data_IF_226642412477
#
_entry.id   IF_226642412477
#
_cell.length_a   1.000
_cell.length_b   1.000
_cell.length_c   1.000
_cell.angle_alpha   90.00
_cell.angle_beta   90.00
_cell.angle_gamma   90.00
#
_symmetry.space_group_name_H-M   'P 1'
#
loop_
_entity.id
_entity.type
_entity.pdbx_description
1 polymer ?
#
# COMPACT_ATOMS: atom_id res chain seq x y z
N UNK A 1 -26.22 -18.23 25.14
CA UNK A 1 -25.55 -18.77 24.30
C UNK A 1 -24.10 -17.53 24.83
N UNK A 2 -23.01 -18.57 24.91
CA UNK A 2 -21.82 -17.76 25.24
C UNK A 2 -21.28 -16.50 24.39
N UNK A 3 -20.71 -15.60 24.29
CA UNK A 3 -20.27 -14.55 22.96
C UNK A 3 -19.05 -14.55 23.63
N UNK A 4 -18.17 -15.00 23.23
CA UNK A 4 -16.51 -14.79 23.02
C UNK A 4 -16.03 -13.64 22.40
N UNK A 5 -15.27 -12.38 22.93
CA UNK A 5 -13.84 -12.23 21.95
C UNK A 5 -12.59 -12.63 22.36
N UNK A 6 -11.96 -12.84 21.85
CA UNK A 6 -10.39 -13.92 21.62
C UNK A 6 -9.64 -13.05 20.65
N UNK A 7 -8.30 -13.33 21.15
CA UNK A 7 -7.19 -13.51 19.70
C UNK A 7 -6.83 -14.83 19.33
N UNK A 8 -7.04 -14.71 18.32
CA UNK A 8 -6.72 -16.31 18.08
C UNK A 8 -5.05 -16.79 18.07
N UNK A 9 -5.23 -18.18 18.72
CA UNK A 9 -4.40 -18.88 18.47
C UNK A 9 -3.66 -20.25 17.65
N UNK A 10 -2.86 -20.97 17.80
CA UNK A 10 -2.35 -21.89 16.61
C UNK A 10 -3.48 -23.11 16.73
N UNK A 11 -4.29 -23.61 17.80
CA UNK A 11 -5.26 -24.13 17.60
C UNK A 11 -6.39 -24.21 17.02
N UNK A 12 -6.86 -22.55 16.95
CA UNK A 12 -7.47 -22.04 16.11
C UNK A 12 -7.47 -21.91 14.15
N UNK A 13 -6.25 -22.49 13.91
CA UNK A 13 -5.67 -22.09 12.59
C UNK A 13 -7.25 -22.76 11.49
N UNK A 14 -7.15 -24.28 12.04
CA UNK A 14 -8.28 -24.92 11.01
C UNK A 14 -9.28 -23.75 10.77
N UNK A 15 -9.96 -23.71 11.75
CA UNK A 15 -11.26 -23.39 12.06
C UNK A 15 -11.41 -22.00 11.51
N UNK A 16 -9.94 -20.73 11.55
CA UNK A 16 -10.05 -19.97 10.94
C UNK A 16 -10.07 -19.82 9.58
N UNK A 17 -8.95 -20.40 9.43
CA UNK A 17 -8.99 -20.47 7.53
C UNK A 17 -9.96 -21.05 7.46
N UNK A 18 -11.18 -22.22 7.51
CA UNK A 18 -12.02 -22.55 6.70
C UNK A 18 -12.73 -21.34 6.91
N UNK A 19 -12.86 -20.51 8.19
CA UNK A 19 -14.24 -19.93 8.17
C UNK A 19 -14.25 -18.33 7.28
N UNK A 20 -12.58 -17.95 7.00
CA UNK A 20 -12.62 -17.00 5.72
C UNK A 20 -12.34 -17.70 4.83
N UNK A 21 -12.08 -18.67 4.38
CA UNK A 21 -12.87 -19.26 2.99
C UNK A 21 -13.71 -19.21 2.21
N UNK A 22 -14.34 -19.90 3.71
CA UNK A 22 -16.06 -20.22 3.67
C UNK A 22 -16.67 -18.45 3.28
N UNK A 23 -16.37 -17.74 3.88
CA UNK A 23 -16.80 -16.33 3.94
C UNK A 23 -16.61 -15.59 2.66
N UNK A 24 -15.48 -15.60 2.04
CA UNK A 24 -14.74 -15.11 1.46
C UNK A 24 -15.17 -15.82 -0.36
N UNK A 25 -15.47 -17.02 -0.18
CA UNK A 25 -16.10 -18.25 -1.59
C UNK A 25 -17.49 -17.39 -1.71
N UNK A 26 -17.78 -17.50 -0.46
CA UNK A 26 -19.65 -17.01 -0.92
C UNK A 26 -20.02 -15.36 -1.06
N UNK A 27 -19.39 -14.77 -1.52
CA UNK A 27 -19.08 -13.70 -1.92
C UNK A 27 -18.38 -13.47 -2.95
N UNK A 28 -17.37 -13.92 -3.91
CA UNK A 28 -16.52 -13.92 -4.47
C UNK A 28 -16.12 -15.05 -5.49
N UNK A 29 -16.40 -16.25 -5.71
CA UNK A 29 -16.36 -17.08 -6.07
C UNK A 29 -14.96 -18.17 -4.99
N UNK A 30 -14.75 -19.43 -5.30
CA UNK A 30 -13.75 -20.28 -4.42
C UNK A 30 -12.11 -19.55 -4.05
N UNK A 31 -11.99 -19.20 -3.18
CA UNK A 31 -11.19 -18.84 -2.48
C UNK A 31 -10.22 -19.87 -1.71
N UNK A 32 -9.06 -19.76 -1.51
CA UNK A 32 -8.51 -20.41 -0.89
C UNK A 32 -7.46 -19.33 -0.19
N UNK A 33 -6.71 -18.87 1.22
CA UNK A 33 -6.51 -18.29 1.76
C UNK A 33 -4.85 -18.49 1.95
N UNK A 34 -4.41 -19.38 2.38
CA UNK A 34 -3.35 -20.35 2.17
C UNK A 34 -2.47 -19.95 0.85
N UNK A 35 -3.33 -20.46 -0.26
CA UNK A 35 -2.26 -20.59 -1.57
C UNK A 35 -2.45 -18.95 -2.04
N UNK A 36 -3.39 -17.83 -1.81
CA UNK A 36 -3.80 -16.66 -1.74
C UNK A 36 -2.73 -15.59 -1.44
N UNK A 37 -2.70 -16.31 -0.18
CA UNK A 37 -1.99 -15.01 0.34
C UNK A 37 -1.18 -16.33 1.54
N UNK A 38 0.15 -16.49 0.98
CA UNK A 38 1.16 -17.60 2.01
C UNK A 38 1.52 -16.87 2.71
N UNK A 39 2.31 -15.68 2.39
CA UNK A 39 2.85 -14.54 3.58
C UNK A 39 1.99 -14.64 4.84
N UNK A 40 0.79 -15.10 5.30
CA UNK A 40 0.07 -14.96 6.33
C UNK A 40 -0.51 -16.38 6.36
N UNK A 41 -1.07 -16.91 5.62
CA UNK A 41 -1.33 -18.95 6.34
C UNK A 41 -0.79 -19.66 5.69
N UNK A 42 0.05 -19.67 5.01
CA UNK A 42 1.03 -20.93 4.75
C UNK A 42 1.61 -21.64 6.61
N UNK A 43 2.04 -20.52 7.05
CA UNK A 43 2.31 -21.13 8.55
C UNK A 43 1.38 -20.63 9.78
N UNK A 44 1.35 -21.12 10.76
CA UNK A 44 0.51 -20.76 12.06
C UNK A 44 0.68 -19.33 12.44
N UNK A 45 2.21 -19.46 12.52
CA UNK A 45 2.41 -17.96 13.11
C UNK A 45 1.88 -17.06 13.20
N UNK A 46 1.04 -16.58 12.45
CA UNK A 46 0.45 -14.90 12.01
C UNK A 46 -0.64 -15.42 12.68
N UNK A 47 -1.76 -16.51 13.21
CA UNK A 47 -2.73 -16.56 13.92
C UNK A 47 -2.64 -15.84 14.40
N UNK A 48 -2.04 -15.68 15.87
CA UNK A 48 -2.41 -14.88 16.62
C UNK A 48 -2.76 -13.46 16.86
N UNK A 49 -2.32 -12.54 14.96
CA UNK A 49 -2.54 -11.50 14.70
C UNK A 49 -4.12 -11.09 14.41
N UNK A 50 -4.92 -12.92 14.39
CA UNK A 50 -6.46 -12.45 14.10
C UNK A 50 -7.11 -12.34 15.85
N UNK A 51 -8.50 -11.19 15.56
CA UNK A 51 -8.81 -10.99 16.26
C UNK A 51 -10.80 -11.76 16.21
N UNK A 52 -10.88 -12.93 16.92
CA UNK A 52 -11.69 -13.67 16.70
C UNK A 52 -13.32 -13.14 17.61
N UNK A 53 -14.52 -13.46 17.54
CA UNK A 53 -16.14 -13.88 18.20
C UNK A 53 -16.23 -15.03 17.84
N UNK A 54 -15.92 -15.86 18.98
CA UNK A 54 -16.44 -17.51 19.57
C UNK A 54 -18.38 -16.65 19.61
N UNK A 55 -19.14 -17.57 19.08
CA UNK A 55 -20.14 -17.90 19.31
C UNK A 55 -20.51 -19.82 19.66
N UNK A 56 -21.05 -19.92 20.87
CA UNK A 56 -20.89 -21.60 20.98
C UNK A 56 -20.00 -22.27 20.60
N UNK A 57 -18.57 -21.73 20.83
CA UNK A 57 -16.91 -22.15 20.27
C UNK A 57 -17.09 -22.36 19.40
N UNK A 58 -17.92 -21.48 18.05
CA UNK A 58 -17.40 -21.20 16.73
C UNK A 58 -17.43 -20.13 16.35
N UNK A 59 -16.46 -19.93 15.95
CA UNK A 59 -15.50 -18.44 15.26
C UNK A 59 -17.13 -18.21 14.23
N UNK A 60 -17.34 -16.85 14.58
CA UNK A 60 -18.23 -16.24 13.87
C UNK A 60 -18.11 -14.84 13.04
N UNK A 61 -16.63 -14.43 13.62
CA UNK A 61 -16.27 -13.18 13.01
C UNK A 61 -14.67 -12.61 13.05
N UNK A 62 -14.13 -12.30 12.47
CA UNK A 62 -12.45 -12.63 12.19
C UNK A 62 -12.10 -10.67 11.90
N UNK A 63 -11.31 -10.38 12.60
CA UNK A 63 -10.05 -9.17 12.08
C UNK A 63 -8.61 -9.59 11.97
N UNK A 64 -8.13 -9.55 11.08
CA UNK A 64 -6.47 -9.42 10.98
C UNK A 64 -6.25 -8.40 11.13
N UNK A 65 -5.06 -8.08 12.54
CA UNK A 65 -4.38 -6.67 12.20
C UNK A 65 -3.05 -7.16 12.61
N UNK A 66 -2.01 -6.95 11.44
CA UNK A 66 -0.96 -7.31 10.85
C UNK A 66 0.10 -6.26 11.29
N UNK A 67 1.38 -6.59 11.95
CA UNK A 67 1.99 -5.44 12.29
C UNK A 67 3.06 -5.62 10.42
N UNK A 68 3.21 -4.17 10.73
CA UNK A 68 4.42 -4.29 9.45
C UNK A 68 5.47 -2.55 9.54
N UNK A 69 6.09 -2.57 9.27
CA UNK A 69 7.52 -1.66 9.39
C UNK A 69 7.34 -0.95 7.92
N UNK A 70 6.70 0.36 7.71
CA UNK A 70 7.28 0.92 6.69
C UNK A 70 8.71 1.50 6.75
N UNK A 71 9.44 1.95 6.33
CA UNK A 71 10.70 1.98 5.71
C UNK A 71 10.62 3.44 5.22
N UNK A 72 10.90 4.38 5.09
CA UNK A 72 10.35 6.24 4.58
C UNK A 72 11.92 6.64 4.65
N UNK A 73 12.48 6.38 3.24
CA UNK A 73 13.96 7.58 3.85
C UNK A 73 14.81 6.72 4.73
N UNK A 74 14.80 7.79 5.49
CA UNK A 74 15.53 7.45 7.19
C UNK A 74 15.19 6.91 8.28
N UNK A 75 13.55 7.15 8.24
CA UNK A 75 12.79 7.03 8.78
C UNK A 75 11.74 5.75 8.86
N UNK A 76 11.65 5.22 10.29
CA UNK A 76 10.33 3.69 9.92
C UNK A 76 9.31 4.24 10.84
N UNK A 77 8.51 3.58 10.53
CA UNK A 77 6.81 4.18 10.56
C UNK A 77 5.86 2.45 10.65
N UNK A 78 5.75 2.28 12.52
CA UNK A 78 4.77 1.70 12.74
C UNK A 78 3.66 1.64 12.10
N UNK A 79 3.09 0.61 11.47
CA UNK A 79 1.90 0.39 10.66
C UNK A 79 1.37 -0.99 10.68
N UNK A 80 -0.27 -0.75 10.69
CA UNK A 80 -0.96 -2.29 11.16
C UNK A 80 -1.54 -2.57 10.06
N UNK A 81 -1.35 -3.44 8.99
CA UNK A 81 -2.42 -4.12 8.11
C UNK A 81 -3.77 -4.72 8.64
N UNK A 82 -4.68 -3.95 8.29
CA UNK A 82 -5.99 -4.79 8.41
C UNK A 82 -6.38 -5.33 7.58
N UNK A 83 -6.73 -6.96 7.61
CA UNK A 83 -7.10 -7.78 6.46
C UNK A 83 -8.36 -9.10 7.19
N UNK A 84 -8.53 -9.72 6.13
CA UNK A 84 -9.65 -10.90 6.46
C UNK A 84 -10.77 -10.72 7.20
N UNK A 85 -11.35 -9.33 7.14
CA UNK A 85 -12.14 -8.62 7.68
C UNK A 85 -13.25 -9.74 7.34
N UNK A 86 -14.04 -10.40 7.68
CA UNK A 86 -15.07 -11.25 7.90
C UNK A 86 -16.00 -11.42 9.09
N UNK A 87 -17.26 -11.71 8.56
CA UNK A 87 -18.38 -12.40 9.38
C UNK A 87 -19.19 -12.96 8.56
N UNK A 88 -19.77 -14.26 9.18
CA UNK A 88 -20.46 -15.20 9.06
C UNK A 88 -22.04 -14.96 8.33
N UNK A 89 -22.16 -15.35 7.38
CA UNK A 89 -23.41 -14.86 6.61
C UNK A 89 -24.29 -14.80 7.33
N UNK A 90 -24.85 -16.10 8.08
CA UNK A 90 -26.05 -15.86 8.98
C UNK A 90 -25.42 -14.97 10.20
N UNK A 91 -24.80 -14.51 10.21
CA UNK A 91 -24.85 -13.63 11.39
C UNK A 91 -24.90 -12.25 11.13
N UNK A 92 -25.29 -11.77 10.16
CA UNK A 92 -25.45 -10.40 9.49
C UNK A 92 -26.27 -9.80 10.09
N UNK A 93 -25.68 -8.14 10.89
CA UNK A 93 -26.07 -7.27 11.73
C UNK A 93 -25.82 -7.71 13.06
N UNK A 94 -25.35 -8.43 13.52
CA UNK A 94 -24.89 -8.73 14.71
C UNK A 94 -23.90 -7.88 14.80
N UNK A 95 -23.23 -7.24 14.95
CA UNK A 95 -22.30 -6.16 14.60
C UNK A 95 -20.81 -6.63 14.86
N UNK A 96 -20.39 -8.08 14.49
CA UNK A 96 -19.44 -8.74 15.25
C UNK A 96 -18.26 -8.17 14.61
N UNK A 97 -18.24 -7.40 13.31
CA UNK A 97 -17.01 -6.58 12.31
C UNK A 97 -16.80 -5.34 12.90
N UNK A 98 -17.88 -4.61 13.69
CA UNK A 98 -17.60 -3.75 14.40
C UNK A 98 -17.10 -3.72 15.59
N UNK A 99 -17.39 -5.07 16.35
CA UNK A 99 -16.73 -4.92 17.80
C UNK A 99 -15.43 -5.55 17.30
N UNK A 100 -15.01 -6.40 16.68
CA UNK A 100 -13.88 -6.87 16.42
C UNK A 100 -13.16 -5.72 16.17
N UNK A 101 -13.80 -4.42 14.87
CA UNK A 101 -12.73 -3.51 14.40
C UNK A 101 -12.02 -2.32 15.57
N UNK A 102 -13.28 -1.94 16.15
CA UNK A 102 -13.16 -1.23 17.46
C UNK A 102 -12.29 -1.71 18.37
N UNK A 103 -11.68 -3.01 18.68
CA UNK A 103 -11.43 -3.80 19.54
C UNK A 103 -9.91 -3.35 18.55
N UNK A 104 -9.32 -3.85 17.64
CA UNK A 104 -8.15 -3.69 16.91
C UNK A 104 -7.44 -2.31 17.04
N UNK A 105 -8.71 -1.26 17.05
CA UNK A 105 -8.24 -0.05 16.56
C UNK A 105 -8.10 0.89 18.42
N UNK A 106 -8.71 -0.24 19.65
CA UNK A 106 -8.18 0.60 20.58
C UNK A 106 -6.72 -0.43 21.00
N UNK A 107 -6.41 -1.42 20.82
CA UNK A 107 -4.96 -2.04 20.59
C UNK A 107 -3.83 -0.98 19.95
N UNK A 108 -4.49 -0.90 18.88
CA UNK A 108 -2.89 -0.20 17.87
C UNK A 108 -2.76 1.35 18.78
N UNK A 109 -3.64 2.28 19.15
CA UNK A 109 -3.42 3.57 20.23
C UNK A 109 -2.97 3.18 21.29
N UNK A 110 -3.03 2.21 22.24
CA UNK A 110 -2.42 1.56 23.51
C UNK A 110 -1.08 1.09 22.73
N UNK A 111 -0.40 0.50 21.74
CA UNK A 111 0.60 0.18 21.35
C UNK A 111 1.24 1.24 20.96
N UNK A 112 1.10 2.59 20.45
CA UNK A 112 1.92 3.63 19.93
C UNK A 112 1.94 2.72 18.25
N UNK A 113 1.02 2.95 17.56
CA UNK A 113 0.90 2.44 16.29
C UNK A 113 0.80 3.84 15.42
N UNK A 114 1.73 4.07 14.63
CA UNK A 114 1.72 5.13 13.72
C UNK A 114 0.48 5.69 13.09
N UNK A 115 0.05 4.59 12.30
CA UNK A 115 -0.94 4.51 11.45
C UNK A 115 -1.34 3.38 10.89
N UNK A 116 -2.82 2.71 10.37
CA UNK A 116 -3.23 1.59 9.78
C UNK A 116 -3.86 2.11 8.50
N UNK A 117 -3.40 0.51 7.57
CA UNK A 117 -4.06 0.58 6.41
C UNK A 117 -5.15 -0.51 6.34
N UNK A 118 -5.87 -0.51 5.17
CA UNK A 118 -6.50 -1.32 4.57
C UNK A 118 -6.98 -1.07 3.02
N UNK A 119 -7.42 -2.39 2.65
CA UNK A 119 -7.95 -2.12 1.59
C UNK A 119 -9.70 -2.67 1.38
N UNK A 120 -10.34 -2.14 1.17
CA UNK A 120 -11.68 -2.20 1.00
C UNK A 120 -12.62 -0.72 0.94
N UNK A 121 -14.00 -0.80 0.63
CA UNK A 121 -15.14 0.50 -0.30
C UNK A 121 -14.69 1.20 1.35
N UNK A 122 -14.77 2.65 1.21
CA UNK A 122 -14.76 3.44 1.86
C UNK A 122 -16.00 3.51 2.77
N UNK A 123 -17.12 3.69 2.33
CA UNK A 123 -18.12 3.56 3.16
C UNK A 123 -18.43 2.53 4.55
N UNK A 124 -18.06 1.61 4.21
CA UNK A 124 -17.45 -0.14 4.95
C UNK A 124 -16.42 0.75 6.29
N UNK A 125 -15.45 1.67 6.36
CA UNK A 125 -14.20 1.98 7.15
C UNK A 125 -14.54 2.98 7.72
N UNK A 126 -15.13 4.44 6.29
CA UNK A 126 -15.26 5.72 7.46
C UNK A 126 -15.69 5.86 8.56
N UNK A 127 -16.59 4.83 8.98
CA UNK A 127 -16.89 5.12 10.21
C UNK A 127 -16.08 4.60 10.78
N UNK A 128 -14.74 4.01 10.74
CA UNK A 128 -13.71 3.31 11.60
C UNK A 128 -12.50 4.52 11.89
N UNK A 129 -12.94 5.53 10.99
CA UNK A 129 -11.96 6.70 10.55
C UNK A 129 -10.70 6.49 9.62
N UNK A 130 -10.98 5.16 9.14
CA UNK A 130 -10.09 5.52 7.54
C UNK A 130 -10.70 6.06 6.52
N UNK A 131 -9.59 6.44 5.38
CA UNK A 131 -10.11 7.86 4.65
C UNK A 131 -8.87 7.01 3.36
N UNK A 132 -9.28 7.37 2.14
CA UNK A 132 -8.20 7.28 0.76
C UNK A 132 -7.47 7.68 1.06
N UNK A 133 -6.20 7.54 0.79
CA UNK A 133 -5.32 8.52 0.72
C UNK A 133 -3.88 7.89 0.23
N UNK A 134 -2.90 8.55 -0.09
CA UNK A 134 -1.86 8.52 -0.95
C UNK A 134 -2.58 8.17 -2.82
N UNK A 135 -1.60 8.20 -3.68
CA UNK A 135 -1.54 8.17 -4.83
C UNK A 135 -0.68 7.07 -5.25
N UNK A 136 -1.00 6.38 -6.69
CA UNK A 136 -0.37 6.25 -7.64
C UNK A 136 -1.01 5.93 -9.20
N UNK A 137 0.08 5.88 -10.08
CA UNK A 137 0.00 5.72 -11.43
C UNK A 137 -0.34 4.11 -11.90
N UNK A 138 -1.63 3.96 -12.42
CA UNK A 138 -1.13 2.85 -13.40
C UNK A 138 -1.37 3.17 -14.59
N UNK A 139 0.04 2.79 -15.35
CA UNK A 139 0.13 2.23 -16.94
C UNK A 139 -0.91 1.73 -17.35
N UNK A 140 -1.05 1.76 -18.66
CA UNK A 140 -1.61 0.38 -19.49
C UNK A 140 -0.56 0.77 -20.75
N UNK A 141 0.39 -0.55 -20.89
CA UNK A 141 0.79 -0.78 -21.96
C UNK A 141 0.35 -1.79 -23.04
N UNK A 142 0.42 -1.20 -24.48
CA UNK A 142 -0.24 -2.12 -25.00
C UNK A 142 1.11 -3.24 -26.19
N UNK A 143 1.03 -4.16 -26.27
CA UNK A 143 1.64 -4.56 -27.23
C UNK A 143 2.22 -3.72 -28.71
N UNK A 144 1.04 -3.42 -29.50
CA UNK A 144 1.25 -2.50 -30.63
C UNK A 144 2.12 -1.31 -30.14
N UNK A 145 2.42 -0.63 -28.92
CA UNK A 145 3.15 0.66 -28.69
C UNK A 145 4.47 -0.11 -28.50
N UNK A 146 4.90 -1.54 -28.06
CA UNK A 146 6.06 -1.78 -28.22
C UNK A 146 6.05 -2.44 -29.87
N UNK A 147 6.18 -3.00 -30.54
CA UNK A 147 6.02 -3.10 -31.63
C UNK A 147 6.46 -1.89 -32.66
N UNK A 148 5.55 -0.77 -32.61
CA UNK A 148 5.43 0.27 -33.03
C UNK A 148 7.06 0.90 -32.75
N UNK A 149 7.45 0.66 -31.22
CA UNK A 149 8.92 1.24 -31.40
C UNK A 149 10.10 -0.21 -31.39
N UNK A 150 10.12 -1.13 -31.78
CA UNK A 150 10.53 -2.26 -31.93
C UNK A 150 12.15 -2.07 -32.07
N UNK A 151 12.47 -1.24 -33.01
CA UNK A 151 13.96 -1.93 -32.75
C UNK A 151 14.80 -0.66 -32.12
N UNK A 152 14.15 0.46 -30.74
CA UNK A 152 14.45 1.16 -30.03
C UNK A 152 14.37 -0.14 -28.98
N UNK A 153 13.41 -0.67 -28.65
CA UNK A 153 13.18 -1.37 -27.38
C UNK A 153 13.31 -2.82 -27.52
N UNK A 154 13.75 -3.67 -28.48
CA UNK A 154 14.12 -4.64 -28.60
C UNK A 154 15.05 -5.11 -28.65
N UNK A 155 15.73 -6.22 -28.22
CA UNK A 155 17.30 -6.68 -28.56
C UNK A 155 18.04 -5.72 -28.09
N UNK A 156 17.87 -5.45 -27.24
CA UNK A 156 18.98 -4.28 -25.82
C UNK A 156 19.79 -5.64 -24.66
N UNK A 157 19.55 -6.88 -24.91
CA UNK A 157 20.23 -7.97 -23.66
C UNK A 157 19.52 -8.42 -22.88
N UNK A 158 18.45 -7.76 -23.14
CA UNK A 158 17.18 -8.31 -21.72
C UNK A 158 16.63 -9.81 -21.82
N UNK A 159 16.75 -10.67 -21.13
CA UNK A 159 16.09 -11.79 -20.72
C UNK A 159 15.39 -11.89 -19.44
N UNK A 160 14.08 -12.71 -19.72
CA UNK A 160 13.20 -12.69 -18.53
C UNK A 160 12.97 -14.06 -18.58
N UNK A 161 13.04 -14.97 -17.30
CA UNK A 161 12.58 -15.95 -16.93
C UNK A 161 11.54 -16.31 -15.90
N UNK A 162 11.17 -17.25 -15.45
CA UNK A 162 10.67 -17.37 -13.73
C UNK A 162 11.87 -18.09 -12.84
N UNK A 163 11.99 -17.25 -11.81
CA UNK A 163 12.67 -17.25 -11.05
C UNK A 163 12.74 -18.44 -10.08
N UNK A 164 13.91 -19.24 -10.43
CA UNK A 164 14.43 -20.42 -9.47
C UNK A 164 14.22 -19.90 -7.79
N UNK A 165 13.46 -20.34 -7.54
CA UNK A 165 13.61 -20.65 -6.26
C UNK A 165 14.60 -21.09 -5.47
N UNK A 166 15.12 -22.03 -6.01
CA UNK A 166 16.01 -22.82 -5.19
C UNK A 166 17.48 -22.61 -5.60
N UNK A 167 17.41 -21.27 -6.57
CA UNK A 167 19.13 -20.90 -6.43
C UNK A 167 19.03 -19.63 -5.31
N UNK A 168 19.63 -19.94 -4.30
CA UNK A 168 19.79 -18.68 -3.82
C UNK A 168 20.53 -17.61 -3.44
N UNK A 169 21.40 -17.55 -4.78
CA UNK A 169 22.06 -16.39 -5.16
C UNK A 169 21.10 -15.32 -5.71
N UNK A 170 20.22 -16.28 -6.79
CA UNK A 170 19.53 -15.15 -7.11
C UNK A 170 18.15 -14.62 -6.46
N UNK A 171 17.82 -15.66 -5.63
CA UNK A 171 17.00 -15.14 -4.00
C UNK A 171 17.33 -13.75 -3.39
N UNK A 172 18.81 -13.98 -3.04
CA UNK A 172 19.63 -13.11 -2.23
C UNK A 172 19.63 -11.79 -3.04
N UNK A 173 19.71 -11.91 -4.50
CA UNK A 173 20.07 -10.77 -5.29
C UNK A 173 18.84 -10.01 -5.27
N UNK A 174 17.76 -10.27 -5.76
CA UNK A 174 16.22 -9.82 -5.63
C UNK A 174 16.28 -9.02 -4.02
N UNK A 175 16.28 -9.98 -3.10
CA UNK A 175 16.13 -9.45 -1.50
C UNK A 175 16.77 -8.01 -1.16
N UNK A 176 18.25 -8.11 -1.81
CA UNK A 176 18.78 -6.90 -1.65
C UNK A 176 18.49 -5.82 -2.57
N UNK A 177 18.08 -6.40 -3.61
CA UNK A 177 17.17 -4.50 -4.34
C UNK A 177 16.16 -4.27 -3.81
N UNK A 178 15.05 -4.97 -3.18
CA UNK A 178 14.52 -4.97 -2.10
C UNK A 178 14.89 -3.76 -1.44
N UNK A 179 15.49 -4.39 -0.71
CA UNK A 179 16.38 -3.68 0.64
C UNK A 179 16.96 -2.43 0.38
N UNK A 180 17.42 -2.06 -0.81
CA UNK A 180 17.95 -0.69 -0.89
C UNK A 180 16.91 0.53 -1.64
N UNK A 181 15.69 -0.06 -1.82
CA UNK A 181 14.60 1.08 -1.69
C UNK A 181 14.14 1.86 -1.09
N UNK A 182 14.17 3.41 -1.41
CA UNK A 182 13.87 4.38 -0.01
C UNK A 182 12.97 4.35 0.84
N UNK A 183 11.51 3.85 -0.11
CA UNK A 183 10.12 3.50 0.83
C UNK A 183 10.03 2.23 0.13
N UNK A 184 9.63 1.26 1.27
CA UNK A 184 9.46 -0.23 0.96
C UNK A 184 8.80 -0.72 2.32
N UNK A 185 8.15 -1.28 2.16
CA UNK A 185 7.58 -2.62 3.62
C UNK A 185 8.63 -3.20 3.84
N UNK A 186 9.32 -3.32 5.08
CA UNK A 186 10.52 -4.19 5.33
C UNK A 186 9.96 -5.51 5.28
N UNK A 187 10.56 -6.44 4.66
CA UNK A 187 10.43 -7.88 4.29
C UNK A 187 11.39 -8.53 5.16
N UNK A 188 11.16 -9.65 6.43
CA UNK A 188 12.25 -11.35 6.45
C UNK A 188 12.66 -11.46 4.91
N UNK A 189 13.90 -11.73 4.99
CA UNK A 189 14.10 -12.98 3.58
C UNK A 189 13.56 -14.45 3.86
N UNK A 190 13.19 -15.02 4.84
CA UNK A 190 12.28 -16.06 4.66
C UNK A 190 10.94 -16.14 4.36
N UNK A 191 10.62 -14.90 3.87
CA UNK A 191 8.80 -14.24 3.81
C UNK A 191 8.84 -13.47 2.71
N UNK A 192 10.30 -13.71 1.99
CA UNK A 192 9.87 -12.29 0.58
C UNK A 192 9.39 -13.28 -0.35
N UNK A 193 9.91 -14.44 -0.67
CA UNK A 193 9.11 -15.44 -1.73
C UNK A 193 7.40 -15.70 -1.70
N UNK A 194 6.88 -15.52 -0.35
CA UNK A 194 6.19 -16.07 -0.09
C UNK A 194 5.52 -14.43 -0.12
N UNK A 195 5.68 -13.11 -0.41
CA UNK A 195 5.21 -11.72 -0.07
C UNK A 195 4.97 -11.83 -1.73
N UNK A 196 5.66 -11.65 -2.34
CA UNK A 196 5.85 -11.88 -3.98
C UNK A 196 4.51 -12.50 -4.90
N UNK A 197 4.78 -13.84 -3.95
CA UNK A 197 3.98 -14.59 -4.69
C UNK A 197 2.66 -14.63 -4.61
N UNK A 198 2.23 -13.78 -3.61
CA UNK A 198 1.00 -13.34 -3.21
C UNK A 198 0.15 -12.81 -4.12
N UNK A 199 -1.66 -13.05 -3.96
CA UNK A 199 -2.13 -12.64 -4.96
C UNK A 199 -2.28 -13.62 -5.99
N UNK A 200 -1.76 -14.73 -6.32
CA UNK A 200 -1.38 -15.77 -7.43
C UNK A 200 -0.35 -14.80 -8.65
N UNK A 201 0.69 -14.45 -7.90
CA UNK A 201 1.42 -13.76 -8.48
C UNK A 201 2.55 -15.02 -8.97
N UNK A 202 3.19 -14.68 -9.89
CA UNK A 202 4.75 -15.25 -10.22
C UNK A 202 5.46 -14.66 -10.52
N UNK A 203 7.22 -14.75 -10.20
CA UNK A 203 7.98 -14.17 -9.96
C UNK A 203 8.77 -14.70 -10.87
N UNK A 204 9.49 -13.48 -11.42
CA UNK A 204 10.76 -13.25 -12.56
C UNK A 204 11.85 -13.25 -12.99
N UNK A 205 12.83 -13.39 -12.62
CA UNK A 205 14.23 -12.66 -12.70
C UNK A 205 14.24 -12.29 -14.00
N UNK A 206 15.29 -10.62 -13.93
CA UNK A 206 15.54 -10.30 -15.06
C UNK A 206 17.33 -10.12 -15.13
N UNK A 207 17.39 -10.17 -16.53
CA UNK A 207 18.90 -10.02 -16.84
C UNK A 207 19.02 -9.49 -17.91
N UNK A 208 20.47 -8.94 -17.58
CA UNK A 208 20.95 -8.17 -18.81
C UNK A 208 22.40 -8.35 -19.01
N UNK A 209 22.41 -8.68 -20.41
CA UNK A 209 23.73 -9.62 -21.10
C UNK A 209 24.14 -10.91 -20.02
N UNK A 210 23.20 -11.25 -19.65
CA UNK A 210 23.51 -12.52 -18.95
C UNK A 210 23.11 -11.91 -17.29
N UNK A 211 23.93 -11.04 -16.66
CA UNK A 211 23.90 -10.65 -15.43
C UNK A 211 22.38 -10.17 -14.65
N UNK A 212 22.19 -10.49 -13.65
CA UNK A 212 21.10 -9.95 -12.99
C UNK A 212 20.97 -8.64 -12.88
N UNK A 213 19.96 -7.90 -13.26
CA UNK A 213 19.48 -6.75 -12.80
C UNK A 213 18.37 -6.49 -12.36
N UNK A 214 17.40 -7.42 -11.83
CA UNK A 214 16.19 -7.05 -11.03
C UNK A 214 14.91 -8.09 -10.89
N UNK A 215 13.57 -8.09 -10.52
CA UNK A 215 12.49 -8.82 -10.63
C UNK A 215 11.65 -8.24 -11.12
N UNK A 216 10.87 -8.75 -11.39
CA UNK A 216 9.44 -9.00 -11.61
C UNK A 216 8.06 -9.92 -10.94
N UNK A 217 7.40 -9.03 -9.90
CA UNK A 217 5.60 -9.90 -9.59
C UNK A 217 4.60 -9.67 -10.21
N UNK A 218 4.48 -10.45 -10.96
CA UNK A 218 3.01 -10.32 -11.79
C UNK A 218 2.03 -11.23 -11.62
N UNK A 219 0.88 -11.20 -12.03
CA UNK A 219 -0.01 -11.92 -12.18
C UNK A 219 -0.86 -11.42 -13.15
N UNK A 220 -0.73 -12.24 -14.54
CA UNK A 220 -1.24 -12.58 -16.06
C UNK A 220 -1.09 -10.87 -16.69
N UNK A 221 0.08 -10.25 -16.48
CA UNK A 221 0.60 -9.37 -17.22
C UNK A 221 -0.04 -7.81 -16.10
N UNK A 222 -0.43 -8.14 -15.07
CA UNK A 222 -0.99 -6.96 -14.28
C UNK A 222 0.73 -7.07 -13.22
N UNK A 223 1.70 -6.25 -13.45
CA UNK A 223 2.32 -6.16 -12.65
C UNK A 223 2.47 -5.71 -11.08
N UNK A 224 2.29 -6.26 -10.15
CA UNK A 224 2.06 -5.68 -8.76
C UNK A 224 3.68 -5.39 -8.33
N UNK A 225 4.66 -5.42 -8.60
CA UNK A 225 6.39 -5.10 -8.24
C UNK A 225 7.05 -5.07 -9.42
N UNK A 226 7.88 -4.16 -9.62
CA UNK A 226 9.10 -4.29 -10.57
C UNK A 226 10.27 -3.78 -9.68
N UNK A 227 11.73 -4.25 -9.26
CA UNK A 227 12.62 -3.58 -9.15
C UNK A 227 13.80 -3.88 -9.82
N UNK A 228 13.92 -2.90 -10.28
CA UNK A 228 15.73 -2.66 -11.29
C UNK A 228 16.77 -2.11 -10.92
N UNK A 229 18.07 -2.44 -11.36
CA UNK A 229 19.38 -1.71 -10.66
C UNK A 229 18.88 -0.43 -11.13
N UNK A 230 18.82 0.14 -12.92
CA UNK A 230 18.83 0.91 -13.14
C UNK A 230 17.47 1.23 -13.85
N UNK A 231 16.82 2.22 -13.27
CA UNK A 231 15.29 2.61 -13.76
C UNK A 231 15.10 3.11 -15.15
N UNK A 232 16.76 3.61 -15.88
CA UNK A 232 16.63 3.26 -17.95
C UNK A 232 16.38 1.85 -18.32
N UNK A 233 16.71 1.15 -17.66
CA UNK A 233 16.19 -0.03 -18.45
C UNK A 233 15.00 -0.67 -18.32
N UNK A 234 14.02 0.05 -17.62
CA UNK A 234 12.61 -0.24 -17.41
C UNK A 234 12.06 -0.37 -18.29
N UNK A 235 11.87 0.50 -19.63
CA UNK A 235 11.45 0.23 -20.95
C UNK A 235 11.83 -0.76 -21.74
N UNK A 236 12.97 -1.09 -21.94
CA UNK A 236 13.95 -2.82 -22.28
C UNK A 236 12.87 -3.75 -21.62
N UNK A 237 12.77 -3.88 -20.57
CA UNK A 237 12.08 -4.78 -19.23
C UNK A 237 10.52 -5.03 -19.29
N UNK A 238 10.09 -3.69 -19.90
CA UNK A 238 8.79 -4.21 -20.26
C UNK A 238 8.74 -4.77 -21.40
N UNK A 239 9.52 -4.15 -22.17
CA UNK A 239 9.17 -4.66 -24.36
C UNK A 239 9.22 -6.07 -23.99
N UNK A 240 10.47 -6.54 -23.47
CA UNK A 240 10.85 -8.35 -23.21
C UNK A 240 9.88 -8.59 -22.94
N UNK A 241 9.37 -8.45 -21.55
CA UNK A 241 8.37 -8.90 -20.38
C UNK A 241 6.82 -9.22 -21.68
N UNK A 242 6.41 -8.21 -22.52
CA UNK A 242 5.70 -8.30 -22.97
C UNK A 242 5.40 -9.48 -24.32
N UNK A 243 6.92 -9.12 -25.02
CA UNK A 243 6.99 -9.96 -25.67
C UNK A 243 7.77 -11.35 -25.22
N UNK A 244 8.25 -11.88 -24.47
CA UNK A 244 8.75 -13.49 -24.17
C UNK A 244 7.40 -14.11 -23.64
N UNK A 245 6.42 -13.33 -23.15
CA UNK A 245 4.68 -13.40 -22.34
C UNK A 245 3.80 -13.69 -23.58
N UNK A 246 4.30 -13.18 -24.47
CA UNK A 246 3.17 -13.15 -25.61
C UNK A 246 1.79 -11.98 -24.83
N UNK A 247 1.93 -11.12 -23.77
CA UNK A 247 0.52 -10.07 -23.48
C UNK A 247 0.31 -9.79 -24.70
N UNK A 248 -0.64 -9.20 -24.70
CA UNK A 248 -1.63 -8.25 -25.66
C UNK A 248 -1.74 -6.98 -24.68
N UNK A 249 -1.11 -6.79 -23.52
CA UNK A 249 -1.04 -5.64 -22.68
C UNK A 249 -0.73 -6.10 -21.21
N UNK A 250 -0.05 -4.70 -20.42
CA UNK A 250 0.24 -5.27 -19.12
C UNK A 250 0.25 -3.83 -18.38
N UNK A 251 -0.18 -3.85 -17.26
CA UNK A 251 -0.91 -3.07 -16.48
C UNK A 251 0.36 -2.82 -15.29
N UNK A 252 0.98 -1.57 -15.32
CA UNK A 252 2.16 -1.50 -14.47
C UNK A 252 1.77 0.19 -13.31
N UNK A 253 1.49 -0.85 -12.13
CA UNK A 253 1.20 0.09 -11.01
C UNK A 253 2.96 0.98 -10.33
N UNK A 254 3.19 2.16 -10.26
CA UNK A 254 4.00 3.08 -9.91
C UNK A 254 3.71 4.15 -8.49
N UNK A 255 4.13 4.07 -7.61
CA UNK A 255 3.61 5.58 -7.09
C UNK A 255 3.70 6.53 -7.46
N UNK A 256 3.59 7.84 -7.35
CA UNK A 256 3.92 9.09 -8.01
C UNK A 256 4.93 9.57 -7.39
N UNK A 257 5.94 9.05 -6.06
CA UNK A 257 7.27 10.09 -6.23
C UNK A 257 8.52 8.56 -6.49
N UNK A 258 7.91 8.08 -7.61
CA UNK A 258 9.02 6.83 -8.28
C UNK A 258 9.10 7.64 -9.62
N UNK A 259 9.74 8.65 -9.50
CA UNK A 259 9.58 9.79 -10.99
C UNK A 259 10.56 9.39 -11.85
N UNK A 260 11.46 8.53 -11.62
CA UNK A 260 11.88 7.62 -13.09
C UNK A 260 11.58 6.79 -13.27
N UNK A 261 10.78 5.92 -13.07
CA UNK A 261 9.77 4.94 -13.42
C UNK A 261 8.68 5.81 -14.60
N UNK A 262 8.25 6.61 -13.46
CA UNK A 262 6.82 7.16 -14.53
C UNK A 262 7.67 7.77 -15.74
N UNK A 263 8.34 8.74 -15.53
CA UNK A 263 9.14 9.10 -16.72
C UNK A 263 9.43 7.90 -18.16
N UNK A 264 10.14 7.10 -17.70
CA UNK A 264 10.08 5.91 -18.71
C UNK A 264 8.72 5.23 -19.27
N UNK A 265 8.06 5.13 -18.36
CA UNK A 265 6.78 4.22 -18.48
C UNK A 265 5.86 5.34 -19.63
N UNK A 266 5.94 6.39 -19.26
CA UNK A 266 5.11 7.44 -20.49
C UNK A 266 5.80 7.76 -21.77
N UNK A 267 6.62 7.24 -21.94
CA UNK A 267 7.19 7.20 -23.37
C UNK A 267 6.73 5.75 -24.10
N UNK A 268 6.28 4.88 -23.18
CA UNK A 268 6.01 3.99 -23.71
C UNK A 268 4.18 3.07 -23.80
N UNK A 269 3.45 3.98 -22.63
CA UNK A 269 2.35 3.65 -22.45
C UNK A 269 1.39 3.99 -23.39
N UNK A 270 0.17 3.22 -23.42
CA UNK A 270 -1.09 3.74 -24.34
C UNK A 270 -1.62 4.79 -23.82
N UNK A 271 -2.13 4.60 -22.14
CA UNK A 271 -2.67 5.43 -21.46
C UNK A 271 -2.61 5.05 -20.00
N UNK A 272 -2.38 6.07 -19.33
CA UNK A 272 -2.27 6.67 -17.82
C UNK A 272 -3.58 6.59 -16.70
N UNK A 273 -3.86 6.25 -15.61
CA UNK A 273 -4.58 7.02 -14.87
C UNK A 273 -4.11 7.12 -13.70
N UNK A 274 -4.80 8.11 -12.89
CA UNK A 274 -4.21 8.68 -11.07
C UNK A 274 -4.81 8.13 -10.39
N UNK A 275 -4.86 7.21 -10.03
CA UNK A 275 -6.09 6.66 -8.31
C UNK A 275 -5.89 6.82 -6.96
N UNK A 276 -6.28 6.70 -6.26
CA UNK A 276 -6.24 7.15 -4.77
C UNK A 276 -5.26 5.24 -4.53
N UNK A 277 -4.42 4.94 -3.58
CA UNK A 277 -4.25 3.88 -2.88
C UNK A 277 -5.01 3.68 -1.91
N UNK A 278 -5.19 2.82 -1.10
CA UNK A 278 -5.74 2.18 0.07
C UNK A 278 -6.40 2.97 1.19
N UNK A 279 -6.84 2.46 2.09
CA UNK A 279 -7.77 3.31 3.23
C UNK A 279 -6.97 3.55 3.92
N UNK A 280 -6.46 4.80 5.25
CA UNK A 280 -5.39 4.61 5.90
C UNK A 280 -6.22 5.93 7.22
N UNK A 281 -6.03 4.95 8.27
CA UNK A 281 -6.00 5.52 9.60
C UNK A 281 -4.94 6.44 10.73
N UNK A 282 -4.54 7.25 10.53
CA UNK A 282 -3.67 7.91 11.36
C UNK A 282 -3.51 8.21 12.64
N UNK A 283 -2.87 7.82 13.49
CA UNK A 283 -2.72 7.41 14.86
C UNK A 283 -1.95 9.07 15.29
N UNK A 284 -0.21 8.93 14.77
CA UNK A 284 0.90 10.13 15.05
C UNK A 284 0.64 10.58 13.74
N UNK A 285 0.23 11.86 14.11
CA UNK A 285 0.06 12.99 12.93
C UNK A 285 0.73 13.41 12.77
N UNK A 286 1.93 14.09 13.81
CA UNK A 286 3.12 14.85 13.42
C UNK A 286 4.08 13.95 13.00
N UNK A 287 4.41 12.84 13.35
CA UNK A 287 5.46 11.87 12.56
C UNK A 287 5.11 11.28 11.00
N UNK A 288 3.79 11.18 10.74
CA UNK A 288 3.64 11.40 9.48
C UNK A 288 3.60 11.90 8.53
N UNK A 289 2.65 13.78 8.85
CA UNK A 289 3.14 14.62 8.29
C UNK A 289 4.16 15.13 7.68
N UNK A 290 5.38 14.94 8.96
CA UNK A 290 6.54 15.04 8.58
C UNK A 290 7.38 14.76 7.82
N UNK A 291 6.92 12.98 7.60
CA UNK A 291 7.72 11.98 6.82
C UNK A 291 7.22 11.89 5.32
N UNK A 292 5.97 12.28 5.67
CA UNK A 292 5.43 12.82 4.18
C UNK A 292 5.54 13.65 3.15
N UNK A 293 6.08 14.83 4.23
CA UNK A 293 6.48 15.87 3.76
C UNK A 293 7.69 16.10 2.96
N UNK A 294 8.81 15.28 3.94
CA UNK A 294 9.99 14.76 3.74
C UNK A 294 10.02 13.70 2.45
N UNK A 295 9.27 13.51 2.23
CA UNK A 295 8.95 12.53 0.64
C UNK A 295 8.92 13.61 -0.30
N UNK A 296 7.86 13.97 -0.30
CA UNK A 296 7.72 15.01 -1.16
C UNK A 296 8.65 15.74 -1.65
N UNK A 297 9.60 16.42 -0.79
CA UNK A 297 10.65 17.30 -1.29
C UNK A 297 11.29 16.82 -1.70
N UNK A 298 11.87 15.54 -1.68
CA UNK A 298 12.56 14.80 -2.84
C UNK A 298 12.11 14.61 -4.32
N UNK A 299 11.00 14.77 -4.88
CA UNK A 299 10.25 14.66 -6.09
C UNK A 299 9.31 16.31 -6.27
N UNK A 300 9.10 17.31 -4.95
CA UNK A 300 8.88 18.21 -5.86
C UNK A 300 8.96 19.84 -4.77
N UNK A 301 9.62 20.85 -5.49
CA UNK A 301 9.58 21.72 -4.12
C UNK A 301 8.38 22.04 -3.37
N UNK A 302 8.70 22.24 -2.02
CA UNK A 302 7.60 22.66 -1.18
C UNK A 302 7.96 24.31 -0.55
N UNK A 303 6.46 24.63 -0.79
CA UNK A 303 6.33 26.18 -0.66
C UNK A 303 7.15 26.90 0.74
N UNK A 304 7.64 27.51 1.22
CA UNK A 304 8.51 28.05 2.19
C UNK A 304 6.99 28.55 2.85
N UNK A 305 7.09 28.61 4.09
CA UNK A 305 6.08 29.20 5.17
C UNK A 305 6.17 28.25 6.30
N UNK A 306 4.85 29.02 7.21
CA UNK A 306 4.73 28.59 8.77
C UNK A 306 2.92 28.04 8.08
N UNK A 307 2.93 27.18 8.81
CA UNK A 307 1.15 26.46 8.56
C UNK A 307 0.86 25.64 9.98
N UNK A 308 -0.48 26.39 9.95
CA UNK A 308 -1.25 25.20 11.07
C UNK A 308 -2.26 24.94 10.91
N UNK A 309 -2.54 23.24 11.27
CA UNK A 309 -3.44 22.70 10.46
C UNK A 309 -4.08 22.24 12.21
N UNK A 310 -5.13 21.99 12.06
CA UNK A 310 -6.15 21.56 13.20
C UNK A 310 -6.78 20.31 12.74
N UNK A 311 -5.96 19.31 13.59
CA UNK A 311 -6.87 18.28 13.38
C UNK A 311 -7.75 17.57 14.54
N UNK A 312 -9.07 17.24 14.18
CA UNK A 312 -10.03 17.06 15.19
C UNK A 312 -9.65 15.74 16.24
N UNK A 313 -9.76 15.72 17.15
CA UNK A 313 -9.50 14.60 18.65
C UNK A 313 -8.27 14.28 18.58
N UNK A 314 -7.15 15.20 17.60
CA UNK A 314 -5.81 15.19 17.92
C UNK A 314 -5.32 16.17 18.43
N UNK A 315 -5.52 17.68 17.86
CA UNK A 315 -4.95 18.86 17.98
C UNK A 315 -4.20 19.52 17.03
N UNK A 316 -3.25 20.37 16.95
CA UNK A 316 -2.72 21.62 16.44
C UNK A 316 -1.53 21.13 16.01
N UNK A 317 -1.39 21.00 14.25
CA UNK A 317 -0.44 20.88 13.94
C UNK A 317 0.49 22.12 13.46
N UNK A 318 1.82 22.99 13.65
CA UNK A 318 2.51 23.37 13.64
C UNK A 318 3.56 23.15 12.12
N UNK A 319 3.58 23.05 10.90
CA UNK A 319 4.59 22.83 10.33
C UNK A 319 5.09 24.24 9.54
N UNK A 320 6.65 23.98 9.55
CA UNK A 320 7.09 24.94 8.89
C UNK A 320 8.13 24.51 7.69
N UNK A 321 8.49 24.90 6.79
CA UNK A 321 8.84 24.85 5.69
C UNK A 321 9.78 25.71 5.40
N UNK A 322 11.09 25.49 5.32
CA UNK A 322 11.83 26.05 4.79
C UNK A 322 13.07 25.54 4.04
N UNK A 323 13.46 26.37 2.60
CA UNK A 323 14.40 25.70 1.58
C UNK A 323 14.06 23.79 1.07
N UNK A 324 12.74 23.53 1.21
CA UNK A 324 12.45 21.98 1.55
C UNK A 324 12.48 20.91 2.55
N UNK A 325 13.57 21.53 4.14
CA UNK A 325 13.42 21.02 5.12
C UNK A 325 12.22 21.46 5.82
N UNK A 326 11.82 20.55 6.53
CA UNK A 326 10.39 20.38 6.97
C UNK A 326 10.13 19.64 8.70
N UNK A 327 9.83 21.08 9.20
CA UNK A 327 9.64 20.60 11.25
C UNK A 327 8.06 20.39 10.85
N UNK A 328 7.69 19.28 11.89
CA UNK A 328 6.17 19.18 12.06
C UNK A 328 6.43 19.22 13.74
N UNK A 329 5.63 19.94 14.24
CA UNK A 329 5.45 19.99 16.20
C UNK A 329 3.97 19.82 16.42
N UNK A 330 3.12 19.40 17.02
CA UNK A 330 2.29 19.04 17.98
C UNK A 330 2.41 20.27 18.98
N UNK A 331 1.38 21.18 18.98
CA UNK A 331 1.52 22.26 19.42
C UNK A 331 0.00 21.98 20.69
N UNK A 332 1.07 22.53 22.66
CA UNK A 332 -0.01 22.01 23.48
C UNK A 332 -0.92 22.88 23.50
N UNK A 333 -1.88 22.81 24.22
CA UNK A 333 -3.34 23.54 24.29
C UNK A 333 -3.38 24.99 25.20
N UNK A 334 -2.42 25.01 25.65
CA UNK A 334 -1.90 26.73 26.36
C UNK A 334 -1.62 27.64 24.93
N UNK A 335 -1.10 27.50 24.31
CA UNK A 335 -0.19 28.45 23.01
C UNK A 335 -1.01 29.03 21.97
N UNK A 336 -2.40 29.15 21.58
CA UNK A 336 -2.89 29.38 21.03
C UNK A 336 -3.87 30.58 21.29
N UNK A 337 -3.47 31.44 20.42
CA UNK A 337 -4.43 32.83 20.23
C UNK A 337 -5.16 32.51 18.96
N UNK A 338 -6.38 32.30 19.30
CA UNK A 338 -7.43 31.90 17.69
C UNK A 338 -7.31 32.76 16.61
N UNK A 339 -6.37 33.82 16.25
CA UNK A 339 -6.13 34.34 15.42
C UNK A 339 -5.39 33.78 13.52
N UNK A 340 -4.99 32.81 13.86
CA UNK A 340 -3.77 32.32 12.95
C UNK A 340 -4.11 31.07 12.65
N UNK A 341 -5.45 30.54 12.16
CA UNK A 341 -5.88 29.34 11.50
C UNK A 341 -6.24 29.90 10.00
N UNK A 342 -5.13 28.63 9.72
CA UNK A 342 -4.76 28.98 7.88
C UNK A 342 -6.05 27.57 7.68
N UNK A 343 -6.34 26.93 8.34
CA UNK A 343 -7.12 25.53 7.08
C UNK A 343 -7.50 24.74 8.82
N UNK A 344 -8.73 24.16 8.42
CA UNK A 344 -9.59 23.58 9.69
C UNK A 344 -9.75 22.59 8.36
N UNK A 345 -8.92 21.23 9.23
CA UNK A 345 -9.15 19.73 8.60
C UNK A 345 -10.97 19.36 9.49
N UNK A 346 -11.99 18.97 9.37
CA UNK A 346 -12.92 18.44 9.72
C UNK A 346 -12.99 17.07 8.94
N UNK A 347 -11.88 15.87 9.62
CA UNK A 347 -12.21 14.44 9.15
C UNK A 347 -13.52 13.89 9.62
N UNK A 348 -14.83 14.56 9.26
CA UNK A 348 -16.01 13.81 8.80
C UNK A 348 -16.73 14.58 7.72
N UNK A 349 -16.76 13.61 6.56
CA UNK A 349 -17.54 13.90 5.78
C UNK A 349 -17.54 14.81 4.85
N UNK A 350 -16.82 15.12 4.22
CA UNK A 350 -15.91 15.82 2.62
C UNK A 350 -16.74 15.30 2.20
N UNK A 351 -18.46 15.83 1.77
CA UNK A 351 -18.73 14.92 0.39
C UNK A 351 -18.06 16.00 -1.02
N UNK A 352 -17.63 14.83 -1.75
CA UNK A 352 -16.71 15.20 -2.94
C UNK A 352 -16.80 16.32 -2.92
N UNK A 353 -15.30 16.93 -3.20
CA UNK A 353 -14.35 18.19 -4.03
C UNK A 353 -12.86 17.85 -3.56
N UNK A 354 -12.40 17.51 -4.89
CA UNK A 354 -10.49 17.00 -4.69
C UNK A 354 -9.85 18.10 -3.96
N UNK A 355 -9.11 17.25 -2.65
CA UNK A 355 -8.11 17.90 -2.03
C UNK A 355 -6.48 17.32 -2.68
N UNK A 356 -6.66 17.94 -3.47
CA UNK A 356 -5.47 18.21 -3.85
C UNK A 356 -4.88 18.93 -3.20
N UNK A 357 -3.91 18.50 -2.58
CA UNK A 357 -2.93 19.97 -1.34
C UNK A 357 -2.80 21.15 -2.34
N UNK A 358 -3.55 22.03 -2.64
CA UNK A 358 -3.49 23.33 -3.81
C UNK A 358 -2.92 24.39 -2.42
N UNK A 359 -1.71 24.27 -2.57
CA UNK A 359 -0.82 25.58 -2.05
C UNK A 359 -1.12 26.35 -2.95
N UNK A 360 -1.31 27.65 -2.19
CA UNK A 360 -2.55 28.94 -2.95
C UNK A 360 -1.86 28.92 -4.49
N UNK A 361 -2.37 28.97 -5.16
CA UNK A 361 -2.72 29.77 -6.25
C UNK A 361 -3.75 31.24 -6.74
N UNK A 362 -3.98 32.26 -6.67
CA UNK A 362 -4.86 32.99 -6.95
C UNK A 362 -5.73 32.79 -7.90
N UNK A 363 -6.84 33.45 -8.49
CA UNK A 363 -7.59 32.40 -9.64
C UNK A 363 -6.91 33.64 -10.85
N UNK A 364 -6.60 32.84 -11.52
CA UNK A 364 -6.05 33.45 -13.02
C UNK A 364 -7.35 33.82 -13.36
N UNK A 365 -7.98 35.03 -13.87
CA UNK A 365 -9.77 35.56 -14.33
C UNK A 365 -9.21 35.06 -15.66
N UNK A 366 -10.15 34.19 -16.20
CA UNK A 366 -10.42 33.90 -17.56
C UNK A 366 -11.58 34.44 -17.90
N UNK A 367 -11.94 35.75 -18.16
CA UNK A 367 -12.68 36.62 -18.92
C UNK A 367 -11.83 36.45 -20.15
N UNK A 368 -11.93 36.10 -21.52
CA UNK A 368 -11.11 37.01 -22.57
C UNK A 368 -10.25 35.65 -23.26
N UNK A 369 -10.57 34.49 -24.18
CA UNK A 369 -10.48 33.97 -25.33
C UNK A 369 -11.33 33.33 -25.65
#
# INVERSE_FOLDING_TARGET
MGKEYLKADEKDYEELVDFINYVFSHSGGKTDFPSLLPKLYKNKDKIKYHHIIKVDNRIKGVVGAFPLTLSLLDEKVNVIGIGSVSAHPYSKGQGYMKELMNKAIYEMKSENVDMSVLNGYRQRYEHFGYEPCGQHINFNILHVNINYKRNELINKGISIHLLDENDPNIVEKAYKLHCKKNVKIERKKEEFLDILKSWNCRIYSVFKNGEFIGYISSNNGFIEEIVIEDNNDLNFVIASYIKTFNHREVNVRVPIYEREKISQLLKICENYSITKNNNFRIFNYEKIVRIMLKLKSTYSNLEDGEYNIKIINYGILKIKVNKNQVEVKKLKRKTIKLKEFSIIVKMKTIKQRNISIAVGRKPINTRKL
#
